data_IF_370473391771
#
_entry.id   IF_370473391771
#
_cell.length_a   1.000
_cell.length_b   1.000
_cell.length_c   1.000
_cell.angle_alpha   90.00
_cell.angle_beta   90.00
_cell.angle_gamma   90.00
#
_symmetry.space_group_name_H-M   'P 1'
#
loop_
_entity.id
_entity.type
_entity.pdbx_description
1 polymer ?
#
# COMPACT_ATOMS: atom_id res chain seq x y z
N UNK A 1 -54.92 -10.40 -14.51
CA UNK A 1 -54.19 -9.41 -13.85
C UNK A 1 -54.71 -9.30 -12.41
N UNK A 2 -53.63 -9.06 -11.15
CA UNK A 2 -53.67 -9.26 -10.10
C UNK A 2 -54.77 -8.38 -9.31
N UNK A 3 -55.73 -8.52 -8.63
CA UNK A 3 -56.52 -7.74 -7.98
C UNK A 3 -56.09 -6.98 -6.96
N UNK A 4 -54.88 -7.18 -6.53
CA UNK A 4 -54.15 -6.85 -5.41
C UNK A 4 -52.67 -7.07 -5.41
N UNK A 5 -52.02 -5.43 -5.81
CA UNK A 5 -50.60 -5.34 -6.06
C UNK A 5 -49.67 -5.60 -4.82
N UNK A 6 -48.65 -6.07 -4.74
CA UNK A 6 -48.09 -6.75 -3.27
C UNK A 6 -46.68 -5.84 -4.01
N UNK A 7 -46.10 -5.19 -2.80
CA UNK A 7 -44.76 -4.19 -2.68
C UNK A 7 -44.21 -4.78 -1.12
N UNK A 8 -43.04 -5.41 -1.52
CA UNK A 8 -41.97 -6.08 -0.70
C UNK A 8 -40.45 -5.43 -0.62
N UNK A 9 -40.06 -5.83 -0.28
CA UNK A 9 -38.52 -5.80 -0.40
C UNK A 9 -37.81 -6.93 -1.49
N UNK A 10 -37.15 -6.38 -2.88
CA UNK A 10 -36.51 -7.21 -3.23
C UNK A 10 -35.34 -6.67 -4.00
N UNK A 11 -34.73 -5.74 -3.25
CA UNK A 11 -33.42 -4.97 -3.06
C UNK A 11 -31.87 -6.22 -3.16
N UNK A 12 -31.35 -5.42 -3.31
CA UNK A 12 -29.75 -6.43 -3.17
C UNK A 12 -29.49 -6.60 -1.42
N UNK A 13 -28.99 -7.84 -1.64
CA UNK A 13 -28.39 -7.66 -0.29
C UNK A 13 -27.25 -6.57 0.25
N UNK A 14 -27.06 -6.49 1.45
CA UNK A 14 -25.84 -5.60 2.36
C UNK A 14 -26.68 -4.36 1.79
N UNK A 15 -27.55 -3.84 1.68
CA UNK A 15 -27.65 -1.94 1.69
C UNK A 15 -28.70 -1.69 2.69
N UNK A 16 -28.36 -0.95 3.18
CA UNK A 16 -29.10 0.32 4.03
C UNK A 16 -30.56 0.71 3.82
N UNK A 17 -30.50 1.52 2.51
CA UNK A 17 -32.00 1.60 2.18
C UNK A 17 -32.13 1.34 0.42
N UNK A 18 -32.94 1.01 0.17
CA UNK A 18 -33.42 0.92 -1.08
C UNK A 18 -34.64 1.34 -1.66
N UNK A 19 -35.48 1.98 -2.82
CA UNK A 19 -36.13 2.39 -3.37
C UNK A 19 -37.06 1.62 -4.20
N UNK A 20 -38.39 0.91 -3.69
CA UNK A 20 -39.04 0.34 -4.78
C UNK A 20 -39.53 1.01 -6.24
N UNK A 21 -39.17 0.22 -7.19
CA UNK A 21 -38.80 0.88 -8.73
C UNK A 21 -40.02 1.77 -9.16
N UNK A 22 -41.32 1.19 -8.61
CA UNK A 22 -42.40 1.13 -8.92
C UNK A 22 -43.26 2.47 -8.27
N UNK A 23 -43.86 3.67 -8.79
CA UNK A 23 -43.89 4.51 -7.86
C UNK A 23 -45.79 5.03 -7.64
N UNK A 24 -46.46 3.98 -8.88
CA UNK A 24 -47.75 4.33 -8.75
C UNK A 24 -48.47 2.95 -8.37
N UNK A 25 -48.99 3.38 -7.13
CA UNK A 25 -49.51 2.39 -6.41
C UNK A 25 -51.17 2.06 -6.52
N UNK A 26 -51.62 0.97 -6.35
CA UNK A 26 -52.70 0.77 -6.33
C UNK A 26 -54.03 1.38 -5.78
N UNK A 27 -55.11 1.80 -5.12
CA UNK A 27 -55.59 1.52 -4.27
C UNK A 27 -55.71 -0.31 -3.44
N UNK A 28 -55.21 -0.45 -1.88
CA UNK A 28 -55.24 -1.68 -1.08
C UNK A 28 -53.77 -2.43 -1.88
N UNK A 29 -52.92 -1.42 -2.46
CA UNK A 29 -51.67 -2.38 -2.41
C UNK A 29 -51.48 -2.94 -0.84
N UNK A 30 -50.89 -4.19 -1.23
CA UNK A 30 -49.83 -4.75 0.59
C UNK A 30 -48.76 -4.54 0.46
N UNK A 31 -48.52 -3.52 1.32
CA UNK A 31 -47.23 -3.63 1.77
C UNK A 31 -46.83 -4.77 2.83
N UNK A 32 -45.28 -5.37 2.74
CA UNK A 32 -44.72 -6.63 3.20
C UNK A 32 -43.31 -5.48 3.98
N UNK A 33 -43.52 -5.94 5.56
CA UNK A 33 -42.37 -5.42 5.57
C UNK A 33 -41.68 -6.53 6.38
N UNK A 34 -40.29 -6.71 6.58
CA UNK A 34 -39.24 -8.01 6.80
C UNK A 34 -39.35 -7.23 8.82
N UNK A 35 -39.06 -8.16 9.36
CA UNK A 35 -38.96 -7.92 10.86
C UNK A 35 -37.42 -7.14 10.80
N UNK A 36 -36.38 -7.01 10.44
CA UNK A 36 -35.26 -6.29 10.41
C UNK A 36 -35.43 -5.16 9.37
N UNK A 37 -36.44 -4.73 8.96
CA UNK A 37 -36.35 -3.40 7.96
C UNK A 37 -37.59 -2.60 8.49
N UNK A 38 -38.37 -1.53 8.21
CA UNK A 38 -38.75 -0.38 8.48
C UNK A 38 -38.81 0.48 6.82
N UNK A 39 -40.50 0.81 6.42
CA UNK A 39 -40.63 1.53 4.97
C UNK A 39 -40.93 2.70 5.29
N UNK A 40 -40.79 3.53 4.67
CA UNK A 40 -40.84 4.78 4.67
C UNK A 40 -41.86 4.99 3.47
N UNK A 41 -42.87 6.14 3.48
CA UNK A 41 -43.55 5.84 2.61
C UNK A 41 -42.91 7.99 1.92
N UNK A 42 -42.58 8.19 0.93
CA UNK A 42 -42.73 9.79 0.51
C UNK A 42 -43.64 9.68 -1.07
N UNK A 43 -44.29 11.01 -0.59
CA UNK A 43 -45.21 11.58 -1.20
C UNK A 43 -44.62 13.10 -1.56
N UNK A 44 -44.79 13.80 -3.04
CA UNK A 44 -44.10 14.99 -2.98
C UNK A 44 -42.81 15.46 -2.51
N UNK A 45 -42.15 14.43 -2.66
CA UNK A 45 -40.36 15.19 -1.89
C UNK A 45 -40.61 14.97 -0.31
N UNK A 46 -41.83 14.67 0.14
CA UNK A 46 -41.84 14.64 1.83
C UNK A 46 -41.71 13.11 2.43
N UNK A 47 -41.42 12.94 3.23
CA UNK A 47 -41.30 11.49 4.00
C UNK A 47 -42.54 11.69 4.66
N UNK A 48 -43.57 10.74 4.76
CA UNK A 48 -44.89 10.94 4.95
C UNK A 48 -45.03 9.73 6.40
N UNK A 49 -45.47 8.98 6.16
CA UNK A 49 -45.67 7.14 6.77
C UNK A 49 -44.43 6.61 7.36
N UNK A 50 -44.44 5.97 7.97
CA UNK A 50 -43.52 5.07 8.62
C UNK A 50 -44.06 3.64 8.92
N UNK A 51 -44.02 2.78 8.76
CA UNK A 51 -44.55 1.14 8.70
C UNK A 51 -43.36 0.14 9.21
N UNK A 52 -43.44 -0.58 10.69
CA UNK A 52 -42.91 -1.58 11.02
C UNK A 52 -42.95 -2.39 10.08
N UNK A 53 -42.28 -3.54 10.69
CA UNK A 53 -42.36 -4.83 10.29
C UNK A 53 -43.68 -5.71 10.36
N UNK A 54 -44.29 -6.14 9.62
CA UNK A 54 -45.31 -7.20 9.50
C UNK A 54 -46.18 -6.61 8.02
N UNK A 55 -47.57 -7.00 7.89
CA UNK A 55 -48.35 -6.57 6.54
C UNK A 55 -49.31 -5.53 6.68
N UNK A 56 -49.32 -4.34 5.78
CA UNK A 56 -49.50 -3.43 5.95
C UNK A 56 -50.76 -3.29 4.75
N UNK A 57 -51.78 -2.36 4.95
CA UNK A 57 -52.32 -1.95 3.93
C UNK A 57 -52.51 -0.84 3.66
N UNK A 58 -51.80 0.03 2.85
CA UNK A 58 -51.76 1.28 1.68
C UNK A 58 -53.19 1.61 1.05
N UNK A 59 -54.08 2.30 2.31
CA UNK A 59 -55.40 3.32 1.21
C UNK A 59 -54.77 5.07 1.68
N UNK A 60 -55.24 5.27 0.53
CA UNK A 60 -55.56 7.17 0.51
C UNK A 60 -55.89 7.51 2.45
N UNK A 61 -56.89 6.68 2.73
CA UNK A 61 -57.62 6.48 3.28
C UNK A 61 -57.13 6.19 5.13
N UNK A 62 -56.12 5.31 5.12
CA UNK A 62 -55.44 4.97 6.21
C UNK A 62 -54.10 5.53 6.39
N UNK A 63 -53.41 6.40 5.71
CA UNK A 63 -52.00 7.23 5.56
C UNK A 63 -52.80 8.10 6.52
N UNK A 64 -52.54 8.70 7.93
CA UNK A 64 -52.93 9.95 8.52
C UNK A 64 -52.43 11.27 7.54
N UNK A 65 -50.98 11.28 7.36
CA UNK A 65 -50.84 12.65 6.45
C UNK A 65 -51.14 12.63 5.36
N UNK A 66 -51.38 11.51 4.41
CA UNK A 66 -51.17 11.52 3.05
C UNK A 66 -53.45 11.89 3.35
N UNK A 67 -54.07 11.72 4.15
CA UNK A 67 -55.21 11.96 4.26
C UNK A 67 -55.84 13.17 4.36
N UNK A 68 -55.05 14.13 4.63
CA UNK A 68 -54.92 15.71 5.44
C UNK A 68 -54.64 16.21 3.48
N UNK A 69 -53.64 16.24 3.19
CA UNK A 69 -53.12 16.47 2.01
C UNK A 69 -54.08 16.29 0.36
N UNK A 70 -54.87 15.15 0.77
CA UNK A 70 -55.43 14.74 -0.47
C UNK A 70 -57.40 15.09 -0.60
N UNK A 71 -57.61 16.04 -0.36
CA UNK A 71 -58.39 16.50 -0.73
C UNK A 71 -58.90 15.80 -2.47
N UNK A 72 -59.09 15.15 -2.87
CA UNK A 72 -59.38 14.72 -4.27
C UNK A 72 -60.98 13.89 -4.37
N UNK A 73 -62.44 14.74 -5.72
CA UNK A 73 -63.06 14.60 -5.93
C UNK A 73 -63.17 13.22 -6.68
N UNK A 74 -62.38 12.06 -6.36
CA UNK A 74 -62.73 10.95 -7.10
C UNK A 74 -62.88 9.74 -6.17
N UNK A 75 -63.86 9.98 -4.72
CA UNK A 75 -64.26 9.19 -3.63
C UNK A 75 -63.23 7.82 -3.41
N UNK A 76 -62.13 8.20 -3.05
CA UNK A 76 -60.82 7.33 -2.47
C UNK A 76 -60.75 6.23 -3.56
N UNK A 77 -60.57 6.21 -5.26
CA UNK A 77 -59.74 4.69 -5.47
C UNK A 77 -59.28 5.04 -6.47
N UNK A 78 -58.56 5.82 -6.58
CA UNK A 78 -57.56 6.19 -7.06
C UNK A 78 -56.03 5.60 -6.97
N UNK A 79 -55.33 5.43 -8.24
CA UNK A 79 -54.05 5.06 -8.02
C UNK A 79 -53.19 6.22 -7.64
N UNK A 80 -52.11 6.38 -6.83
CA UNK A 80 -51.32 7.50 -6.10
C UNK A 80 -49.91 7.06 -6.23
N UNK A 81 -49.46 8.38 -6.81
CA UNK A 81 -47.74 8.50 -7.19
C UNK A 81 -46.97 8.41 -6.03
N UNK A 82 -46.59 7.41 -4.94
CA UNK A 82 -45.72 7.74 -3.79
C UNK A 82 -44.41 6.63 -4.80
N UNK A 83 -43.81 7.20 -3.46
CA UNK A 83 -42.24 6.09 -3.45
C UNK A 83 -42.33 5.24 -2.40
N UNK A 84 -41.59 3.63 -2.15
CA UNK A 84 -41.38 2.98 -0.64
C UNK A 84 -40.21 3.14 -0.84
N UNK A 85 -39.78 2.98 0.21
CA UNK A 85 -38.61 2.92 0.68
C UNK A 85 -38.26 2.30 1.86
N UNK A 86 -37.61 0.93 1.60
CA UNK A 86 -37.17 -0.16 3.02
C UNK A 86 -35.90 -0.16 3.00
N UNK A 87 -36.03 0.88 4.69
CA UNK A 87 -34.39 0.63 5.21
C UNK A 87 -34.25 -0.43 6.51
N UNK A 88 -33.09 -0.68 5.87
CA UNK A 88 -32.43 -2.24 6.78
C UNK A 88 -32.23 -1.31 8.21
N UNK A 89 -32.33 -1.77 9.03
CA UNK A 89 -32.14 -1.61 10.63
C UNK A 89 -31.20 -2.86 11.01
N UNK A 90 -30.52 -4.39 10.29
CA UNK A 90 -29.69 -4.52 10.80
C UNK A 90 -28.40 -4.49 11.15
N UNK A 91 -27.47 -4.55 12.43
CA UNK A 91 -26.30 -4.44 12.73
C UNK A 91 -25.39 -5.06 12.37
N UNK A 92 -24.99 -3.89 11.42
CA UNK A 92 -23.36 -3.60 10.19
C UNK A 92 -22.42 -3.98 11.05
N UNK A 93 -21.64 -4.42 11.34
CA UNK A 93 -20.97 -4.45 12.77
C UNK A 93 -19.33 -4.29 12.13
N UNK A 94 -18.93 -4.56 10.43
CA UNK A 94 -17.89 -4.96 9.86
C UNK A 94 -17.50 -4.13 8.93
N UNK A 95 -17.82 -2.30 9.30
CA UNK A 95 -17.71 -1.58 8.71
C UNK A 95 -15.85 -1.22 8.40
N UNK A 96 -15.50 -1.41 7.22
CA UNK A 96 -14.17 -1.69 7.61
C UNK A 96 -13.43 0.10 7.49
N UNK A 97 -12.64 0.54 7.71
CA UNK A 97 -11.81 1.82 7.41
C UNK A 97 -10.84 1.97 7.24
N UNK A 98 -10.13 2.82 6.54
CA UNK A 98 -8.19 3.13 7.02
C UNK A 98 -7.95 4.83 6.40
N UNK A 99 -6.61 4.90 6.89
CA UNK A 99 -5.91 6.22 6.48
C UNK A 99 -5.83 6.22 4.93
N UNK A 100 -6.38 7.03 4.45
CA UNK A 100 -6.27 7.03 2.76
C UNK A 100 -4.61 7.82 2.74
N UNK A 101 -4.52 8.88 3.44
CA UNK A 101 -3.27 9.30 3.03
C UNK A 101 -2.63 9.07 4.34
N UNK A 102 -0.97 8.45 4.59
CA UNK A 102 -0.24 8.28 5.71
C UNK A 102 -0.25 9.72 6.23
N UNK A 103 0.13 9.45 7.73
CA UNK A 103 -0.43 10.80 9.05
C UNK A 103 0.77 10.85 9.50
N UNK A 104 1.84 12.27 8.75
CA UNK A 104 3.31 12.11 8.98
C UNK A 104 3.68 12.90 10.34
N UNK A 105 3.78 12.43 11.43
CA UNK A 105 4.48 13.04 12.27
C UNK A 105 6.01 12.63 12.93
N UNK A 106 6.27 13.39 13.91
CA UNK A 106 7.69 13.16 14.17
C UNK A 106 7.45 12.23 15.86
N UNK A 107 8.50 11.26 15.93
CA UNK A 107 8.22 10.47 16.85
C UNK A 107 8.75 10.94 18.13
N UNK A 108 8.01 11.16 19.32
CA UNK A 108 8.76 12.10 20.20
C UNK A 108 10.28 11.54 20.91
N UNK A 109 10.03 9.90 20.79
CA UNK A 109 11.21 9.51 21.86
C UNK A 109 12.74 9.62 20.98
N UNK A 110 12.27 9.33 19.29
CA UNK A 110 13.60 9.30 18.50
C UNK A 110 13.59 10.38 17.95
N UNK A 111 12.74 11.05 17.79
CA UNK A 111 12.98 12.31 16.93
C UNK A 111 13.17 12.44 15.42
N UNK A 112 12.61 10.60 15.22
CA UNK A 112 12.62 11.05 13.63
C UNK A 112 10.92 10.58 13.06
N UNK A 113 11.26 11.40 11.72
CA UNK A 113 9.87 12.00 10.88
C UNK A 113 9.70 10.30 10.56
N UNK A 114 8.14 9.94 10.97
CA UNK A 114 7.63 8.35 10.40
C UNK A 114 6.15 9.06 9.72
N UNK A 115 6.19 8.37 8.53
CA UNK A 115 4.66 7.96 8.10
C UNK A 115 3.79 7.26 8.34
N UNK A 116 3.25 7.61 9.53
CA UNK A 116 1.83 6.18 9.84
C UNK A 116 0.56 5.89 9.08
N UNK A 117 0.24 4.41 8.96
CA UNK A 117 -1.14 4.32 8.62
C UNK A 117 -1.83 3.57 9.79
N UNK A 118 -3.25 3.59 9.52
CA UNK A 118 -3.69 3.24 10.69
C UNK A 118 -5.32 2.62 10.14
N UNK A 119 -5.90 1.19 10.57
CA UNK A 119 -6.94 0.82 9.83
C UNK A 119 -7.62 0.03 10.88
N UNK A 120 -9.02 -0.24 10.53
CA UNK A 120 -9.87 -0.97 11.52
C UNK A 120 -11.25 -1.28 10.94
N UNK A 121 -12.33 -1.35 11.75
CA UNK A 121 -13.71 -1.25 11.63
C UNK A 121 -14.30 -0.53 12.49
N UNK A 122 -15.46 -0.35 12.09
CA UNK A 122 -16.43 0.36 13.07
C UNK A 122 -18.22 -0.23 12.63
N UNK A 123 -19.04 -0.42 13.42
CA UNK A 123 -20.11 -0.80 13.56
C UNK A 123 -21.49 0.27 13.46
N UNK A 124 -22.41 0.04 12.75
CA UNK A 124 -23.38 0.95 12.51
C UNK A 124 -24.55 0.48 12.50
N UNK A 125 -25.57 1.27 12.76
CA UNK A 125 -27.59 0.84 12.63
C UNK A 125 -28.16 2.14 12.61
N UNK A 126 -29.03 1.70 11.89
CA UNK A 126 -29.96 2.78 11.66
C UNK A 126 -31.25 2.92 12.60
N UNK A 127 -30.95 3.93 13.04
CA UNK A 127 -32.03 4.01 14.27
C UNK A 127 -32.83 4.91 14.31
N UNK A 128 -32.78 5.95 13.22
CA UNK A 128 -34.15 6.25 12.99
C UNK A 128 -33.80 6.84 11.20
N UNK A 129 -34.88 5.86 10.55
CA UNK A 129 -34.95 5.94 9.07
C UNK A 129 -35.69 7.45 8.28
N UNK A 130 -36.01 7.68 8.86
CA UNK A 130 -36.35 9.05 8.35
C UNK A 130 -35.39 10.03 8.35
N UNK A 131 -34.58 10.53 9.30
CA UNK A 131 -33.50 11.18 9.10
C UNK A 131 -32.34 10.81 8.26
N UNK A 132 -32.40 9.78 8.38
CA UNK A 132 -31.42 9.14 7.66
C UNK A 132 -31.56 9.47 6.06
N UNK A 133 -32.90 8.44 5.67
CA UNK A 133 -32.87 9.05 4.34
C UNK A 133 -33.14 10.62 4.10
N UNK A 134 -33.69 11.57 4.45
CA UNK A 134 -33.32 12.91 4.12
C UNK A 134 -32.36 13.37 4.50
N UNK A 135 -30.94 12.91 5.40
CA UNK A 135 -29.91 13.74 5.32
C UNK A 135 -28.47 12.84 4.63
N UNK A 136 -28.91 11.73 4.24
CA UNK A 136 -28.01 10.65 3.88
C UNK A 136 -28.00 10.07 2.60
N UNK A 137 -29.77 10.00 2.17
CA UNK A 137 -30.00 8.96 0.77
C UNK A 137 -30.15 10.14 -0.21
N UNK A 138 -30.84 11.25 0.04
CA UNK A 138 -30.75 12.10 -0.81
C UNK A 138 -31.56 11.80 -2.21
N UNK A 139 -31.29 11.55 -3.08
CA UNK A 139 -31.76 11.05 -4.66
C UNK A 139 -30.96 9.82 -5.51
N UNK A 140 -30.44 9.09 -4.90
CA UNK A 140 -29.87 7.86 -4.68
C UNK A 140 -30.77 6.59 -4.78
N UNK A 141 -31.23 5.67 -5.71
CA UNK A 141 -31.96 4.47 -5.51
C UNK A 141 -31.56 3.51 -4.53
N UNK A 142 -30.18 3.59 -3.85
CA UNK A 142 -29.83 2.51 -3.50
C UNK A 142 -28.83 3.28 -2.50
N UNK A 143 -28.96 2.92 -0.90
CA UNK A 143 -27.57 3.51 -0.17
C UNK A 143 -26.56 2.27 0.36
N UNK A 144 -25.43 1.79 0.30
CA UNK A 144 -24.60 0.58 0.52
C UNK A 144 -23.55 1.36 1.46
N UNK A 145 -22.95 0.18 1.87
CA UNK A 145 -21.38 0.35 2.72
C UNK A 145 -20.48 1.77 2.36
N UNK A 146 -20.41 0.90 0.74
CA UNK A 146 -19.17 2.00 0.65
C UNK A 146 -19.94 3.43 0.71
N UNK A 147 -21.14 3.57 0.28
CA UNK A 147 -21.36 4.68 -0.13
C UNK A 147 -21.43 5.64 1.25
N UNK A 148 -21.51 5.07 2.08
CA UNK A 148 -21.77 5.39 3.50
C UNK A 148 -20.01 5.69 4.27
N UNK A 149 -19.40 5.03 3.74
CA UNK A 149 -17.53 5.38 3.90
C UNK A 149 -17.33 6.50 3.35
N UNK A 150 -17.84 6.44 2.07
CA UNK A 150 -17.26 7.40 1.24
C UNK A 150 -17.33 8.94 1.21
N UNK A 151 -19.13 8.91 2.53
CA UNK A 151 -19.52 10.41 2.86
C UNK A 151 -18.80 10.88 3.81
N UNK A 152 -18.45 9.56 4.75
CA UNK A 152 -18.03 10.13 6.21
C UNK A 152 -16.15 10.02 5.98
N UNK A 153 -15.77 10.04 5.39
CA UNK A 153 -14.37 9.79 4.85
C UNK A 153 -14.01 11.05 5.44
N UNK A 154 -14.20 12.66 5.45
CA UNK A 154 -13.63 13.45 5.66
C UNK A 154 -13.68 13.24 7.74
N UNK A 155 -14.76 12.91 8.06
CA UNK A 155 -15.38 13.55 9.53
C UNK A 155 -14.65 12.13 10.47
N UNK A 156 -13.99 10.97 9.21
CA UNK A 156 -13.44 10.03 10.31
C UNK A 156 -11.99 10.45 10.09
N UNK A 157 -11.15 10.56 9.06
CA UNK A 157 -10.13 10.67 8.26
C UNK A 157 -9.57 12.19 9.78
N UNK A 158 -10.21 13.05 9.74
CA UNK A 158 -9.94 14.39 10.33
C UNK A 158 -9.78 13.86 12.01
N UNK A 159 -10.69 13.20 12.58
CA UNK A 159 -10.80 12.83 13.87
C UNK A 159 -9.80 11.94 14.30
N UNK A 160 -9.88 10.74 13.36
CA UNK A 160 -8.26 9.69 13.61
C UNK A 160 -6.70 10.33 13.51
N UNK A 161 -6.47 11.14 12.47
CA UNK A 161 -5.57 11.73 12.33
C UNK A 161 -5.32 12.52 13.58
N UNK A 162 -6.07 13.58 14.01
CA UNK A 162 -6.02 14.54 15.32
C UNK A 162 -5.64 13.75 16.77
N UNK A 163 -6.84 12.23 16.70
CA UNK A 163 -6.51 12.08 18.29
C UNK A 163 -5.13 10.77 17.99
N UNK A 164 -4.95 9.83 16.96
CA UNK A 164 -3.87 9.26 17.04
C UNK A 164 -2.63 10.71 16.82
N UNK A 165 -2.40 11.47 16.17
CA UNK A 165 -1.00 12.94 16.10
C UNK A 165 -1.38 13.31 17.76
N UNK A 166 -2.17 13.43 18.15
CA UNK A 166 -2.20 13.59 19.87
C UNK A 166 -1.87 13.55 20.78
N UNK A 167 -1.78 11.82 20.57
CA UNK A 167 -1.89 10.43 21.44
C UNK A 167 0.28 10.66 21.67
N UNK A 168 0.57 10.20 20.40
CA UNK A 168 1.60 10.66 20.21
C UNK A 168 2.66 11.75 20.76
N UNK A 169 2.37 12.91 20.28
CA UNK A 169 2.62 14.65 20.65
C UNK A 169 2.57 15.02 21.83
N UNK A 170 1.35 14.62 22.31
CA UNK A 170 0.89 15.16 23.82
C UNK A 170 1.50 14.31 24.77
N UNK A 171 1.15 12.87 25.01
CA UNK A 171 1.65 11.79 25.25
C UNK A 171 2.72 11.39 25.52
N UNK A 172 3.69 12.05 24.44
CA UNK A 172 4.97 11.62 24.14
C UNK A 172 5.20 10.33 24.21
N UNK A 173 4.31 9.20 23.29
CA UNK A 173 4.48 7.83 23.18
C UNK A 173 5.08 7.65 22.32
N UNK A 174 5.98 6.82 21.92
CA UNK A 174 6.96 6.35 20.68
C UNK A 174 5.47 5.39 19.81
N UNK A 175 5.85 5.70 18.32
CA UNK A 175 4.94 5.33 17.83
C UNK A 175 5.41 3.48 17.23
N UNK A 176 6.15 3.12 18.19
CA UNK A 176 6.39 1.26 18.94
C UNK A 176 6.01 0.92 19.85
N UNK A 177 5.19 1.98 20.61
CA UNK A 177 4.78 1.72 21.76
C UNK A 177 3.01 1.53 21.62
N UNK A 178 2.53 2.45 20.51
CA UNK A 178 1.17 3.10 20.55
C UNK A 178 -0.20 1.45 20.25
N UNK A 179 0.76 0.49 20.38
CA UNK A 179 -0.17 -0.47 20.12
C UNK A 179 -1.11 -0.69 21.68
N UNK A 180 -0.15 -0.09 22.88
CA UNK A 180 -0.67 -0.32 24.16
C UNK A 180 -1.62 0.41 24.16
N UNK A 181 -1.95 1.47 23.72
CA UNK A 181 -2.72 2.56 23.77
C UNK A 181 -4.08 2.20 22.67
N UNK A 182 -4.08 1.15 21.93
CA UNK A 182 -5.14 1.09 20.59
C UNK A 182 -6.61 1.05 21.06
N UNK A 183 -6.70 0.13 22.61
CA UNK A 183 -8.32 0.66 23.16
C UNK A 183 -8.47 1.55 23.55
N UNK A 184 -7.86 2.72 23.91
CA UNK A 184 -7.68 4.06 24.71
C UNK A 184 -8.56 4.97 23.27
N UNK A 185 -7.43 4.97 22.56
CA UNK A 185 -7.49 5.41 20.86
C UNK A 185 -9.29 5.25 20.40
N UNK A 186 -9.41 4.00 20.12
CA UNK A 186 -10.44 3.56 19.87
C UNK A 186 -11.87 4.08 20.46
N UNK A 187 -11.56 4.22 21.42
CA UNK A 187 -12.45 4.45 22.69
C UNK A 187 -12.55 6.18 22.28
N UNK A 188 -11.49 6.85 22.26
CA UNK A 188 -11.47 8.05 21.97
C UNK A 188 -12.59 8.59 21.04
N UNK A 189 -11.78 8.01 19.66
CA UNK A 189 -12.30 8.04 18.65
C UNK A 189 -13.87 8.21 18.46
N UNK A 190 -14.11 7.04 18.88
CA UNK A 190 -16.11 7.00 18.74
C UNK A 190 -16.31 7.57 19.21
N UNK A 191 -16.44 8.29 20.58
CA UNK A 191 -17.14 9.31 21.22
C UNK A 191 -16.35 10.74 20.47
N UNK A 192 -15.38 10.99 19.81
CA UNK A 192 -15.62 12.30 18.98
C UNK A 192 -16.33 12.17 17.63
N UNK A 193 -16.39 11.00 16.90
CA UNK A 193 -17.28 10.63 15.66
C UNK A 193 -19.31 10.30 16.31
N UNK A 194 -19.27 9.60 17.16
CA UNK A 194 -20.43 9.27 17.05
C UNK A 194 -21.75 10.26 17.38
N UNK A 195 -21.29 11.98 17.59
CA UNK A 195 -22.37 12.79 17.74
C UNK A 195 -22.62 13.31 16.25
N UNK A 196 -21.83 13.19 15.58
CA UNK A 196 -21.93 13.05 14.11
C UNK A 196 -23.19 12.06 13.16
N UNK A 197 -22.98 10.85 13.86
CA UNK A 197 -23.64 9.73 12.98
C UNK A 197 -24.94 9.67 13.31
N UNK A 198 -25.19 10.39 15.13
CA UNK A 198 -26.83 10.78 15.58
C UNK A 198 -27.22 11.88 14.85
N UNK A 199 -26.75 12.72 14.37
CA UNK A 199 -27.41 13.61 13.67
C UNK A 199 -27.71 13.54 12.31
N UNK A 200 -27.25 12.58 11.68
CA UNK A 200 -27.95 11.37 10.63
C UNK A 200 -28.51 10.15 10.93
N UNK A 201 -29.10 10.02 12.33
CA UNK A 201 -30.25 9.12 12.18
C UNK A 201 -29.47 7.84 11.94
N UNK A 202 -27.81 7.73 12.39
CA UNK A 202 -27.06 6.48 12.20
C UNK A 202 -26.60 6.41 13.82
N UNK A 203 -26.90 4.93 14.37
CA UNK A 203 -25.86 4.75 15.71
C UNK A 203 -24.42 4.06 15.71
N UNK A 204 -23.37 4.61 16.07
CA UNK A 204 -22.42 4.18 15.73
C UNK A 204 -22.14 2.78 17.21
N UNK A 205 -22.38 1.87 16.57
CA UNK A 205 -22.22 0.66 17.91
C UNK A 205 -20.71 0.24 18.63
N UNK A 206 -19.97 0.35 18.04
CA UNK A 206 -18.30 0.03 18.28
C UNK A 206 -17.16 1.30 17.56
N UNK A 207 -16.16 1.28 17.57
CA UNK A 207 -15.56 1.49 16.73
C UNK A 207 -13.88 1.35 17.14
N UNK A 208 -12.95 0.41 16.32
CA UNK A 208 -12.17 -0.31 16.86
C UNK A 208 -10.49 0.18 15.73
N UNK A 209 -9.78 0.31 16.00
CA UNK A 209 -8.67 0.36 15.64
C UNK A 209 -8.01 -0.77 15.93
N UNK A 210 -7.54 -1.73 14.20
CA UNK A 210 -7.38 -3.02 14.48
C UNK A 210 -5.57 -2.77 14.28
N UNK A 211 -4.92 -1.66 13.85
CA UNK A 211 -3.57 -1.61 13.57
C UNK A 211 -3.04 -0.05 13.85
N UNK A 212 -2.36 0.43 14.32
CA UNK A 212 -1.41 1.56 14.26
C UNK A 212 0.19 1.29 13.58
N UNK A 213 0.68 1.01 12.12
CA UNK A 213 1.81 1.00 11.73
C UNK A 213 2.79 1.95 10.90
N UNK A 214 3.81 1.50 10.98
CA UNK A 214 4.47 2.49 9.46
C UNK A 214 4.47 1.21 8.43
N UNK A 215 4.60 1.61 7.55
CA UNK A 215 4.77 0.85 6.47
C UNK A 215 6.57 0.29 6.06
N UNK A 216 6.57 -1.16 5.81
CA UNK A 216 7.61 -1.69 6.07
C UNK A 216 8.40 -1.25 5.34
N UNK A 217 8.35 -0.74 3.85
CA UNK A 217 9.48 -0.01 2.73
C UNK A 217 9.41 1.81 3.72
N UNK A 218 9.36 1.90 4.42
CA UNK A 218 9.49 3.57 4.81
C UNK A 218 11.00 3.57 5.52
N UNK A 219 11.83 4.14 4.61
CA UNK A 219 13.08 4.64 5.33
C UNK A 219 13.41 4.65 6.71
N UNK A 220 12.25 5.41 7.44
CA UNK A 220 12.52 5.79 8.74
C UNK A 220 12.07 4.67 9.57
N UNK A 221 11.37 3.84 8.98
CA UNK A 221 10.89 2.71 9.70
C UNK A 221 12.63 1.46 9.94
N UNK A 222 12.95 1.15 8.67
CA UNK A 222 14.43 0.63 8.55
C UNK A 222 15.13 1.41 9.79
N UNK A 223 15.15 2.96 9.78
CA UNK A 223 16.18 3.79 10.69
C UNK A 223 15.92 3.27 12.25
N UNK A 224 14.69 3.33 12.74
CA UNK A 224 14.20 2.87 14.23
C UNK A 224 14.84 1.73 14.24
N UNK A 225 14.38 1.03 13.55
CA UNK A 225 14.47 -1.06 13.80
C UNK A 225 15.79 -0.62 13.91
N UNK A 226 16.82 -0.52 12.96
CA UNK A 226 18.32 -0.46 13.18
C UNK A 226 18.84 0.18 13.81
N UNK A 227 18.21 1.30 14.34
CA UNK A 227 18.91 2.11 15.77
C UNK A 227 18.54 1.40 17.21
N UNK A 228 17.65 0.48 17.20
CA UNK A 228 16.60 -0.09 18.37
C UNK A 228 17.73 -1.48 18.48
N UNK A 229 18.18 -2.42 17.23
CA UNK A 229 18.75 -3.21 17.27
C UNK A 229 19.91 -3.36 17.97
N UNK A 230 20.81 -2.24 17.40
CA UNK A 230 22.09 -1.93 17.47
C UNK A 230 22.27 -1.33 19.13
N UNK A 231 20.93 -0.90 19.67
CA UNK A 231 21.01 -0.54 20.86
C UNK A 231 21.22 -1.63 22.08
N UNK A 232 20.29 -2.70 21.46
CA UNK A 232 20.09 -4.12 22.49
C UNK A 232 21.46 -4.75 22.22
N UNK A 233 22.01 -4.80 20.90
CA UNK A 233 23.32 -5.35 20.81
C UNK A 233 24.19 -5.10 21.68
N UNK A 234 23.88 -3.37 21.95
CA UNK A 234 25.26 -2.76 22.69
C UNK A 234 24.61 -3.20 24.26
N UNK A 235 23.48 -3.00 24.46
CA UNK A 235 23.28 -3.65 26.06
C UNK A 235 23.28 -5.07 26.14
N UNK A 236 23.28 -5.98 25.33
CA UNK A 236 23.44 -7.14 25.52
C UNK A 236 24.89 -8.08 26.11
N UNK A 237 25.91 -7.46 25.30
CA UNK A 237 26.91 -7.53 24.83
C UNK A 237 27.65 -6.47 25.53
N UNK A 238 27.61 -5.63 26.56
CA UNK A 238 27.73 -4.85 27.48
C UNK A 238 29.05 -3.50 27.23
N UNK A 239 28.97 -3.55 26.03
CA UNK A 239 29.80 -2.46 25.24
C UNK A 239 29.22 -0.81 24.60
N UNK A 240 29.83 -0.02 24.95
CA UNK A 240 29.13 1.93 24.77
C UNK A 240 29.55 1.58 23.13
N UNK A 241 29.08 2.77 22.29
CA UNK A 241 29.19 3.05 20.96
C UNK A 241 30.74 3.23 20.93
N UNK A 242 31.44 4.12 22.21
CA UNK A 242 32.25 4.90 21.57
C UNK A 242 33.42 4.25 22.07
N UNK A 243 33.65 2.70 22.50
CA UNK A 243 33.60 1.68 22.34
C UNK A 243 34.17 0.78 21.44
N UNK A 244 32.57 0.37 20.73
CA UNK A 244 32.99 -0.31 19.41
C UNK A 244 33.46 0.41 18.85
N UNK A 245 33.53 1.77 18.31
CA UNK A 245 33.87 2.66 17.30
C UNK A 245 35.64 2.42 17.73
N UNK A 246 36.05 2.20 18.42
CA UNK A 246 37.59 1.92 18.88
C UNK A 246 38.12 1.07 18.45
N UNK A 247 37.07 0.19 18.40
CA UNK A 247 37.41 -1.39 18.20
C UNK A 247 37.24 -1.59 16.79
N UNK A 248 36.28 -1.15 15.99
CA UNK A 248 36.35 -1.12 14.53
C UNK A 248 37.08 -0.09 13.86
N UNK A 249 38.05 0.93 14.70
CA UNK A 249 39.12 1.57 14.41
C UNK A 249 40.22 0.85 14.34
N UNK A 250 40.75 -0.03 15.13
CA UNK A 250 41.35 -0.92 15.59
C UNK A 250 41.87 -2.15 14.51
N UNK A 251 40.35 -2.63 14.03
CA UNK A 251 40.12 -3.64 13.18
C UNK A 251 40.58 -3.14 11.85
N UNK A 252 40.38 -1.90 11.39
CA UNK A 252 40.71 -1.39 10.40
C UNK A 252 41.86 -0.92 10.06
N UNK A 253 42.49 -0.89 11.28
CA UNK A 253 44.14 -0.45 11.20
C UNK A 253 44.82 -1.76 10.81
N UNK A 254 44.67 -2.61 11.58
CA UNK A 254 44.70 -4.29 11.53
C UNK A 254 44.79 -4.62 10.21
N UNK A 255 43.38 -4.28 9.34
CA UNK A 255 43.22 -5.11 8.25
C UNK A 255 43.68 -4.04 6.96
N UNK A 256 44.47 -2.97 7.20
CA UNK A 256 45.12 -2.14 6.00
C UNK A 256 46.90 -1.76 6.90
N UNK A 257 47.40 -2.49 6.85
CA UNK A 257 48.76 -2.40 7.56
C UNK A 257 50.01 -1.31 7.33
N UNK A 258 49.33 -0.97 5.80
CA UNK A 258 50.27 0.09 4.88
C UNK A 258 49.67 1.51 4.78
N UNK A 259 48.87 1.78 5.64
CA UNK A 259 47.80 2.79 5.45
C UNK A 259 48.60 4.03 6.84
N UNK A 260 48.90 5.30 6.50
CA UNK A 260 49.37 5.84 7.16
C UNK A 260 48.48 6.18 9.02
N UNK A 261 46.84 5.86 8.75
CA UNK A 261 45.87 5.24 10.15
C UNK A 261 46.64 4.17 10.70
N UNK A 262 47.67 3.52 10.11
CA UNK A 262 47.71 1.62 10.97
C UNK A 262 48.60 2.84 12.12
N UNK A 263 49.95 3.49 11.30
CA UNK A 263 50.99 4.27 12.23
C UNK A 263 50.22 4.77 13.20
N UNK A 264 49.52 5.67 13.26
CA UNK A 264 48.46 6.36 14.16
C UNK A 264 47.35 5.75 15.17
N UNK A 265 47.22 4.62 14.54
CA UNK A 265 45.94 3.30 15.61
C UNK A 265 47.21 2.58 16.50
N UNK A 266 48.32 2.53 16.01
CA UNK A 266 48.95 1.56 16.95
C UNK A 266 49.69 2.53 17.52
N UNK A 267 50.05 3.86 17.72
CA UNK A 267 50.51 4.51 18.82
C UNK A 267 49.49 5.28 19.68
N UNK A 268 48.27 4.95 19.95
CA UNK A 268 46.90 5.53 20.41
C UNK A 268 46.79 3.91 21.39
N UNK A 269 46.49 3.27 21.05
CA UNK A 269 46.27 1.71 21.45
C UNK A 269 47.51 1.01 22.23
N UNK A 270 48.63 1.16 22.24
CA UNK A 270 49.65 0.37 22.86
C UNK A 270 50.43 1.62 24.08
N UNK A 271 49.27 1.44 25.35
CA UNK A 271 50.28 2.53 26.00
C UNK A 271 51.22 2.70 26.53
N UNK A 272 51.54 4.08 26.56
CA UNK A 272 52.15 5.41 27.07
C UNK A 272 53.95 4.85 27.64
N UNK A 273 54.48 3.54 26.82
CA UNK A 273 55.52 2.46 28.01
C UNK A 273 56.57 2.46 27.91
N UNK A 274 56.79 2.25 25.94
CA UNK A 274 57.71 1.21 25.45
C UNK A 274 58.00 2.27 24.25
N UNK A 275 58.32 3.63 24.57
CA UNK A 275 58.90 4.49 22.85
C UNK A 275 60.59 4.55 23.80
N UNK A 276 61.03 4.00 24.80
CA UNK A 276 62.14 4.04 24.67
C UNK A 276 63.57 3.66 23.81
N UNK A 277 63.41 2.06 23.87
CA UNK A 277 64.84 1.53 22.85
C UNK A 277 64.49 0.98 21.53
N UNK A 278 63.72 1.00 21.03
CA UNK A 278 63.33 1.23 19.39
C UNK A 278 63.57 2.42 18.25
N UNK A 279 64.20 3.35 18.83
CA UNK A 279 64.61 4.26 17.85
C UNK A 279 66.26 3.85 17.42
N UNK A 280 67.19 3.19 17.99
CA UNK A 280 68.44 2.96 17.82
C UNK A 280 69.02 2.12 16.87
N UNK A 281 68.06 1.13 17.27
CA UNK A 281 68.02 -0.07 16.00
C UNK A 281 67.80 0.33 14.30
N UNK A 282 67.31 1.19 14.04
CA UNK A 282 66.42 1.63 12.77
C UNK A 282 67.91 2.45 12.16
N UNK A 283 68.63 3.08 12.82
CA UNK A 283 70.22 3.66 12.74
C UNK A 283 70.59 3.40 12.08
N UNK A 284 71.02 1.79 12.17
CA UNK A 284 72.08 1.12 11.83
C UNK A 284 72.34 0.15 10.66
N UNK A 285 70.72 0.10 10.08
CA UNK A 285 70.21 -0.26 8.43
C UNK A 285 70.87 0.40 7.18
N UNK A 286 71.09 1.87 7.63
CA UNK A 286 71.11 2.62 6.54
C UNK A 286 72.76 2.88 5.86
N UNK A 287 73.61 1.85 5.74
CA UNK A 287 74.57 2.45 5.27
C UNK A 287 75.45 1.32 4.34
N UNK A 288 75.09 -0.15 3.34
CA UNK A 288 74.66 -0.60 2.35
C UNK A 288 74.31 0.02 1.62
N UNK A 289 74.09 0.85 0.85
CA UNK A 289 73.24 1.41 -0.14
C UNK A 289 74.10 2.43 -1.62
N UNK A 290 74.55 1.76 -2.70
CA UNK A 290 75.44 2.54 -3.53
C UNK A 290 73.89 2.83 -4.40
N UNK A 291 74.50 4.15 -4.67
CA UNK A 291 73.54 4.99 -6.14
C UNK A 291 73.23 3.85 -7.28
N UNK A 292 71.89 2.96 -7.61
CA UNK A 292 71.66 2.93 -8.92
C UNK A 292 70.41 2.96 -9.23
N UNK A 293 70.06 3.90 -10.13
CA UNK A 293 69.57 4.18 -11.15
C UNK A 293 67.93 3.78 -11.23
N UNK A 294 67.16 5.38 -11.31
CA UNK A 294 65.90 5.58 -11.66
C UNK A 294 65.16 4.12 -12.56
N UNK A 295 64.15 3.69 -11.56
CA UNK A 295 62.78 2.90 -12.17
C UNK A 295 61.81 3.52 -11.61
N UNK A 296 61.09 3.69 -13.29
CA UNK A 296 60.04 4.49 -13.46
C UNK A 296 59.14 3.22 -13.35
N UNK A 297 58.56 3.91 -12.28
CA UNK A 297 57.08 2.87 -12.17
C UNK A 297 55.96 3.49 -13.14
N UNK A 298 56.37 3.34 -14.51
CA UNK A 298 55.42 2.91 -15.59
C UNK A 298 53.91 2.58 -15.05
N UNK A 299 53.15 3.65 -14.80
CA UNK A 299 51.56 2.82 -14.56
C UNK A 299 50.81 3.16 -16.07
N UNK A 300 50.99 1.93 -16.44
CA UNK A 300 50.44 1.91 -17.76
C UNK A 300 48.99 2.23 -17.34
N UNK A 301 48.87 3.59 -18.24
CA UNK A 301 47.03 3.88 -18.65
C UNK A 301 46.44 3.82 -19.74
N UNK A 302 44.92 3.45 -19.97
CA UNK A 302 44.56 3.78 -21.18
C UNK A 302 43.78 5.33 -20.92
N UNK A 303 43.65 6.02 -22.29
CA UNK A 303 42.83 6.84 -22.41
C UNK A 303 41.01 6.19 -22.73
N UNK A 304 40.15 6.99 -22.43
CA UNK A 304 39.05 6.50 -22.96
C UNK A 304 38.58 7.39 -24.19
N UNK A 305 38.22 6.98 -25.65
CA UNK A 305 38.53 7.50 -26.73
C UNK A 305 37.26 8.47 -26.73
N UNK A 306 36.35 8.36 -25.96
CA UNK A 306 34.82 9.20 -25.68
C UNK A 306 35.12 10.36 -24.95
N UNK A 307 35.74 9.98 -23.64
CA UNK A 307 35.78 11.33 -22.55
C UNK A 307 36.96 11.81 -22.28
N UNK A 308 38.26 11.14 -22.86
CA UNK A 308 39.49 11.47 -22.72
C UNK A 308 40.13 10.90 -21.33
N UNK A 309 39.44 10.63 -20.32
CA UNK A 309 39.53 10.11 -18.98
C UNK A 309 40.79 9.13 -18.88
N UNK A 310 41.89 9.00 -18.16
CA UNK A 310 43.20 8.40 -17.99
C UNK A 310 42.56 7.39 -17.25
N UNK A 311 42.30 5.94 -17.44
CA UNK A 311 42.13 4.66 -16.65
C UNK A 311 43.22 4.07 -16.61
N UNK A 312 43.21 3.15 -15.66
CA UNK A 312 44.13 2.05 -15.27
C UNK A 312 43.99 0.82 -16.37
N UNK A 313 45.10 0.32 -17.11
CA UNK A 313 45.46 -0.69 -18.03
C UNK A 313 44.41 -1.69 -17.97
N UNK A 314 44.27 -2.39 -16.84
CA UNK A 314 42.79 -3.30 -16.19
C UNK A 314 41.50 -2.77 -16.33
N UNK A 315 41.39 -1.36 -16.19
CA UNK A 315 40.27 -0.71 -16.10
C UNK A 315 39.27 -1.35 -17.25
N UNK A 316 37.91 -2.55 -16.83
CA UNK A 316 37.13 -2.57 -17.85
C UNK A 316 36.13 -1.84 -18.12
N UNK A 317 36.20 -0.36 -17.80
CA UNK A 317 34.66 0.82 -17.69
C UNK A 317 36.00 1.76 -17.66
N UNK A 318 35.60 2.85 -18.28
CA UNK A 318 35.68 4.61 -17.88
C UNK A 318 35.41 4.77 -16.90
N UNK A 319 36.25 5.39 -15.62
CA UNK A 319 35.33 5.83 -14.68
C UNK A 319 35.10 7.09 -14.37
N UNK A 320 35.29 8.00 -16.01
CA UNK A 320 34.47 8.96 -16.28
C UNK A 320 32.93 8.97 -16.95
N UNK A 321 32.92 8.50 -18.04
CA UNK A 321 31.95 7.95 -18.52
C UNK A 321 31.11 7.06 -18.67
N UNK A 322 31.60 5.74 -18.10
CA UNK A 322 31.06 4.62 -18.36
C UNK A 322 31.04 3.71 -19.33
N UNK A 323 31.93 4.21 -20.65
CA UNK A 323 32.49 3.60 -21.62
C UNK A 323 32.93 2.13 -20.99
N UNK A 324 32.69 1.30 -21.82
CA UNK A 324 33.25 -0.23 -21.82
C UNK A 324 34.38 -0.19 -22.52
N UNK A 325 35.68 -0.41 -21.74
CA UNK A 325 36.75 -0.65 -22.86
C UNK A 325 36.62 -2.23 -23.24
N UNK A 326 36.82 -2.74 -24.95
CA UNK A 326 36.77 -4.31 -25.28
C UNK A 326 37.84 -4.97 -24.58
N UNK A 327 37.59 -5.96 -23.62
CA UNK A 327 38.29 -7.08 -23.37
C UNK A 327 37.93 -8.30 -24.63
N UNK A 328 38.84 -8.96 -24.51
CA UNK A 328 38.87 -10.48 -25.44
C UNK A 328 38.14 -11.41 -24.53
N UNK A 329 37.24 -12.14 -24.63
CA UNK A 329 36.95 -13.09 -24.33
C UNK A 329 37.37 -14.24 -23.75
N UNK A 330 36.87 -14.73 -22.32
CA UNK A 330 37.29 -16.00 -22.02
C UNK A 330 36.04 -16.87 -21.90
N UNK A 331 36.50 -18.03 -22.29
CA UNK A 331 35.29 -18.99 -22.50
C UNK A 331 34.77 -20.15 -21.30
N UNK A 332 33.26 -19.90 -21.74
CA UNK A 332 32.60 -19.83 -20.54
C UNK A 332 32.26 -21.51 -20.07
N UNK A 333 32.41 -21.79 -18.89
CA UNK A 333 31.57 -23.09 -18.49
C UNK A 333 30.49 -23.49 -19.04
N UNK A 334 30.26 -24.63 -19.24
CA UNK A 334 29.13 -25.33 -20.44
C UNK A 334 27.85 -25.13 -19.51
N UNK A 335 27.72 -24.43 -17.95
CA UNK A 335 25.89 -23.85 -17.69
C UNK A 335 25.97 -22.58 -17.33
N UNK A 336 26.87 -21.90 -17.89
CA UNK A 336 26.90 -20.18 -17.75
C UNK A 336 25.54 -19.81 -18.49
N UNK A 337 24.76 -18.85 -17.72
CA UNK A 337 23.77 -18.16 -17.91
C UNK A 337 24.32 -16.83 -19.23
N UNK A 338 24.06 -17.09 -20.54
CA UNK A 338 24.49 -15.71 -21.32
C UNK A 338 23.37 -14.77 -21.10
N UNK A 339 24.40 -13.58 -21.68
CA UNK A 339 23.68 -12.49 -21.48
C UNK A 339 22.46 -12.35 -22.92
N UNK A 340 21.34 -11.81 -23.06
CA UNK A 340 20.56 -12.18 -24.18
C UNK A 340 21.16 -10.76 -24.99
N UNK A 341 21.48 -9.77 -24.52
CA UNK A 341 22.64 -8.56 -25.36
C UNK A 341 23.49 -8.65 -26.39
N UNK A 342 24.74 -9.49 -25.82
CA UNK A 342 25.96 -9.42 -25.89
C UNK A 342 26.40 -10.80 -26.23
N UNK A 343 25.62 -11.93 -25.32
CA UNK A 343 25.67 -13.18 -25.38
C UNK A 343 27.21 -13.42 -24.49
N UNK A 344 27.71 -12.82 -23.52
CA UNK A 344 28.94 -13.29 -23.03
C UNK A 344 27.96 -13.68 -21.66
N UNK A 345 28.70 -14.76 -20.87
CA UNK A 345 28.63 -15.14 -19.91
C UNK A 345 28.36 -14.29 -18.66
N UNK A 346 26.97 -14.74 -17.81
CA UNK A 346 27.05 -13.95 -16.60
C UNK A 346 26.95 -14.66 -15.43
N UNK A 347 27.40 -13.48 -14.52
CA UNK A 347 28.11 -14.21 -13.43
C UNK A 347 27.18 -14.68 -12.83
N UNK A 348 26.78 -15.77 -11.48
CA UNK A 348 25.79 -16.07 -11.02
C UNK A 348 25.27 -15.05 -9.74
N UNK A 349 24.01 -14.91 -10.42
CA UNK A 349 23.23 -13.59 -9.24
C UNK A 349 23.61 -12.26 -9.77
N UNK A 350 24.03 -12.02 -10.68
CA UNK A 350 24.64 -11.25 -11.22
C UNK A 350 23.57 -9.71 -11.93
N UNK A 351 23.53 -8.46 -11.22
CA UNK A 351 22.06 -7.80 -11.36
C UNK A 351 22.23 -7.23 -12.92
N UNK A 352 23.18 -7.29 -13.75
CA UNK A 352 23.81 -6.63 -14.91
C UNK A 352 24.70 -7.21 -15.30
N UNK A 353 24.88 -7.62 -16.75
CA UNK A 353 26.01 -8.19 -17.31
C UNK A 353 27.26 -7.14 -17.30
N UNK A 354 28.59 -7.68 -17.01
CA UNK A 354 29.79 -6.94 -16.65
C UNK A 354 30.65 -6.64 -18.35
N UNK A 355 29.95 -7.23 -19.19
CA UNK A 355 30.47 -7.09 -20.53
C UNK A 355 29.74 -5.49 -21.06
N UNK A 356 28.51 -5.69 -21.36
CA UNK A 356 27.85 -4.78 -22.15
C UNK A 356 26.87 -3.84 -21.15
N UNK A 357 26.72 -4.02 -19.83
CA UNK A 357 26.13 -3.17 -19.17
C UNK A 357 24.27 -3.36 -18.83
N UNK A 358 24.44 -4.25 -19.70
CA UNK A 358 22.25 -4.78 -19.82
C UNK A 358 22.16 -5.01 -18.72
N UNK A 359 20.69 -5.10 -17.93
CA UNK A 359 20.26 -5.38 -17.18
C UNK A 359 19.67 -6.69 -17.11
N UNK A 360 20.33 -7.38 -15.83
CA UNK A 360 19.94 -9.15 -15.97
C UNK A 360 18.47 -8.96 -15.88
N UNK A 361 17.77 -9.81 -16.71
CA UNK A 361 16.33 -10.45 -16.57
C UNK A 361 16.35 -11.47 -16.66
N UNK A 362 16.52 -12.34 -15.47
CA UNK A 362 16.29 -13.59 -14.98
C UNK A 362 14.90 -14.34 -15.13
N UNK A 363 14.23 -14.98 -16.21
CA UNK A 363 13.00 -15.77 -16.05
C UNK A 363 13.49 -16.90 -15.01
N UNK A 364 12.24 -17.05 -14.30
CA UNK A 364 11.50 -17.18 -13.26
C UNK A 364 11.78 -19.16 -13.45
N UNK A 365 11.67 -19.22 -14.38
CA UNK A 365 11.77 -20.87 -14.80
C UNK A 365 12.93 -21.78 -15.06
N UNK A 366 13.35 -20.96 -15.97
CA UNK A 366 15.00 -21.69 -16.41
C UNK A 366 16.32 -20.64 -16.38
N UNK A 367 16.06 -19.66 -15.38
CA UNK A 367 17.49 -18.80 -15.22
C UNK A 367 17.99 -18.38 -16.09
N UNK A 368 17.41 -17.99 -17.52
CA UNK A 368 17.94 -17.56 -18.76
C UNK A 368 17.42 -15.81 -18.83
N UNK A 369 18.60 -15.14 -19.65
CA UNK A 369 18.32 -14.27 -19.22
C UNK A 369 17.13 -13.31 -20.58
N UNK A 370 16.38 -12.65 -20.44
CA UNK A 370 15.77 -12.32 -21.42
C UNK A 370 15.48 -10.76 -21.79
N UNK A 371 15.34 -10.35 -23.11
CA UNK A 371 15.12 -8.98 -23.66
C UNK A 371 13.96 -8.17 -22.58
N UNK A 372 14.03 -6.66 -22.47
CA UNK A 372 13.07 -6.37 -21.12
C UNK A 372 11.71 -6.40 -22.30
N UNK A 373 10.53 -6.54 -21.28
CA UNK A 373 9.43 -6.47 -22.06
C UNK A 373 8.47 -7.69 -22.74
N UNK A 374 9.62 -8.52 -22.80
CA UNK A 374 9.31 -10.05 -23.34
C UNK A 374 8.29 -10.44 -22.66
N UNK A 375 7.04 -10.62 -23.35
CA UNK A 375 6.07 -11.71 -22.81
C UNK A 375 6.58 -13.20 -22.59
N UNK A 376 7.14 -13.65 -23.34
CA UNK A 376 7.57 -15.71 -23.30
C UNK A 376 9.16 -15.62 -23.21
N UNK A 377 10.06 -16.26 -22.59
CA UNK A 377 11.11 -16.82 -22.75
C UNK A 377 11.93 -17.01 -23.83
N UNK A 378 12.53 -16.33 -24.46
CA UNK A 378 12.95 -17.32 -25.32
C UNK A 378 13.76 -18.49 -25.55
N UNK A 379 14.18 -19.05 -24.60
CA UNK A 379 14.95 -19.93 -24.39
C UNK A 379 13.95 -21.07 -23.77
N UNK A 380 12.84 -20.87 -23.16
CA UNK A 380 12.45 -22.10 -22.02
C UNK A 380 10.85 -21.57 -22.43
N UNK A 381 9.88 -21.14 -23.17
CA UNK A 381 8.90 -21.04 -23.50
C UNK A 381 7.58 -20.19 -22.48
N UNK A 382 8.47 -20.29 -20.96
CA UNK A 382 7.68 -19.73 -19.91
C UNK A 382 6.57 -18.59 -20.50
N UNK A 383 5.75 -18.15 -19.57
CA UNK A 383 5.18 -16.61 -20.09
C UNK A 383 6.35 -15.99 -18.86
N UNK A 384 6.43 -14.61 -18.72
CA UNK A 384 7.27 -13.54 -18.39
C UNK A 384 6.63 -12.60 -17.21
N UNK A 385 7.17 -12.34 -16.56
CA UNK A 385 6.32 -10.96 -15.50
C UNK A 385 6.30 -10.15 -15.96
N UNK A 386 4.91 -9.34 -16.38
CA UNK A 386 4.50 -7.59 -16.58
C UNK A 386 4.37 -7.27 -15.83
N UNK A 387 4.85 -5.87 -15.55
CA UNK A 387 4.39 -4.86 -14.78
C UNK A 387 2.62 -4.68 -14.70
N UNK A 388 2.41 -4.30 -13.60
CA UNK A 388 1.22 -3.96 -12.93
C UNK A 388 1.27 -2.08 -13.90
N UNK A 389 -0.15 -2.94 -14.59
CA UNK A 389 -1.12 -0.91 -15.24
C UNK A 389 -1.18 0.38 -14.15
N UNK A 390 -1.33 -0.20 -12.76
CA UNK A 390 -1.79 0.59 -11.64
C UNK A 390 -0.48 1.21 -10.81
N UNK A 391 0.21 0.02 -10.45
CA UNK A 391 0.92 0.11 -9.17
C UNK A 391 2.79 -0.09 -9.79
N UNK A 392 3.00 -0.85 -11.44
CA UNK A 392 3.91 -0.53 -11.60
C UNK A 392 4.88 -1.91 -11.40
N UNK A 393 4.40 -2.43 -10.24
CA UNK A 393 4.92 -4.56 -9.49
C UNK A 393 5.09 -5.11 -10.91
N UNK A 394 5.82 -6.08 -10.87
CA UNK A 394 5.89 -7.28 -11.58
C UNK A 394 4.95 -8.09 -10.92
N UNK A 395 3.86 -8.86 -11.60
CA UNK A 395 3.19 -9.49 -11.69
C UNK A 395 3.31 -10.73 -12.90
N UNK A 396 3.03 -12.19 -12.19
CA UNK A 396 2.86 -12.90 -12.78
C UNK A 396 1.86 -12.85 -14.03
N UNK A 397 2.22 -13.36 -15.26
CA UNK A 397 1.22 -12.97 -16.18
C UNK A 397 0.10 -13.35 -16.00
N UNK A 398 -0.12 -14.68 -15.38
CA UNK A 398 -1.38 -15.27 -15.51
C UNK A 398 -2.34 -15.06 -14.54
N UNK A 399 -1.65 -14.00 -13.32
CA UNK A 399 -2.23 -13.28 -12.32
C UNK A 399 -3.50 -12.32 -13.39
N UNK A 400 -4.77 -12.81 -12.44
CA UNK A 400 -5.93 -12.22 -12.62
C UNK A 400 -6.12 -10.58 -12.33
N UNK A 401 -5.20 -10.89 -10.84
CA UNK A 401 -5.14 -9.69 -10.00
C UNK A 401 -3.70 -9.44 -9.54
N UNK A 402 -3.74 -8.12 -9.64
CA UNK A 402 -1.57 -7.65 -8.94
C UNK A 402 -2.20 -7.88 -7.13
N UNK A 403 -1.54 -9.11 -7.02
CA UNK A 403 -0.82 -9.04 -5.28
C UNK A 403 -0.72 -8.12 -4.40
N UNK A 404 -0.05 -7.10 -5.07
CA UNK A 404 0.63 -6.15 -4.24
C UNK A 404 -0.71 -4.68 -3.95
N UNK A 405 -1.17 -4.43 -5.33
CA UNK A 405 -2.35 -3.33 -5.40
C UNK A 405 -3.86 -3.96 -5.70
N UNK A 406 -4.07 -4.74 -5.73
CA UNK A 406 -5.62 -5.57 -5.72
C UNK A 406 -6.19 -5.31 -7.25
N UNK A 407 -5.62 -4.24 -7.83
CA UNK A 407 -6.53 -4.14 -9.62
C UNK A 407 -6.28 -5.36 -10.31
N UNK A 408 -7.35 -5.30 -11.15
CA UNK A 408 -7.50 -6.63 -11.98
C UNK A 408 -6.62 -6.47 -12.81
N UNK A 409 -5.69 -7.49 -13.68
CA UNK A 409 -5.00 -7.83 -14.55
C UNK A 409 -5.78 -8.21 -15.65
N UNK A 410 -6.97 -8.71 -15.23
CA UNK A 410 -8.01 -9.42 -16.69
C UNK A 410 -7.55 -8.51 -17.74
N UNK A 411 -7.09 -9.14 -18.64
CA UNK A 411 -7.21 -8.43 -19.68
C UNK A 411 -9.03 -8.58 -20.53
N UNK A 412 -9.59 -7.60 -20.94
CA UNK A 412 -10.85 -7.52 -20.82
C UNK A 412 -11.01 -6.87 -22.21
N UNK A 413 -12.29 -7.23 -23.43
CA UNK A 413 -12.69 -7.02 -24.96
C UNK A 413 -13.59 -5.57 -24.36
N UNK A 414 -13.13 -4.60 -25.23
CA UNK A 414 -13.26 -3.44 -25.09
C UNK A 414 -14.90 -3.20 -25.34
N UNK A 415 -15.22 -3.93 -26.82
CA UNK A 415 -16.35 -4.30 -27.63
C UNK A 415 -17.67 -4.88 -26.13
N UNK A 416 -17.07 -5.56 -25.26
CA UNK A 416 -17.88 -6.67 -24.90
C UNK A 416 -17.42 -6.86 -23.25
N UNK A 417 -16.59 -6.26 -22.41
CA UNK A 417 -15.85 -6.44 -21.57
C UNK A 417 -15.33 -7.69 -20.88
N UNK A 418 -16.03 -8.70 -22.21
CA UNK A 418 -15.72 -10.60 -21.88
C UNK A 418 -13.79 -10.83 -21.57
N UNK A 419 -13.55 -11.66 -20.42
CA UNK A 419 -11.99 -11.85 -20.31
C UNK A 419 -11.69 -12.21 -21.32
N UNK A 420 -10.41 -11.96 -21.70
CA UNK A 420 -9.82 -12.11 -22.92
C UNK A 420 -8.14 -12.92 -22.72
N UNK A 421 -7.96 -14.00 -22.79
CA UNK A 421 -6.55 -14.31 -23.32
C UNK A 421 -5.04 -13.42 -23.83
N UNK A 422 -4.09 -13.26 -22.76
CA UNK A 422 -2.76 -12.58 -24.04
C UNK A 422 -2.51 -13.27 -25.30
N UNK A 423 -2.25 -12.28 -26.02
CA UNK A 423 -1.99 -13.16 -27.26
C UNK A 423 -3.16 -13.26 -28.08
N UNK A 424 -4.66 -13.19 -27.51
CA UNK A 424 -5.67 -13.35 -28.47
C UNK A 424 -6.45 -12.44 -29.42
N UNK A 425 -6.22 -12.35 -30.87
CA UNK A 425 -6.39 -11.78 -31.90
C UNK A 425 -7.83 -11.14 -32.18
N UNK A 426 -8.66 -11.71 -31.52
CA UNK A 426 -10.35 -11.61 -31.60
C UNK A 426 -11.14 -11.84 -30.54
N UNK A 427 -11.74 -11.08 -29.74
CA UNK A 427 -12.93 -12.23 -29.18
C UNK A 427 -13.97 -12.88 -29.19
N UNK A 428 -13.79 -13.68 -28.79
CA UNK A 428 -14.43 -15.12 -28.75
C UNK A 428 -16.18 -14.92 -28.54
N UNK A 429 -16.39 -13.87 -27.54
CA UNK A 429 -17.61 -13.36 -27.54
C UNK A 429 -18.20 -12.57 -28.58
N UNK A 430 -17.80 -11.74 -28.88
CA UNK A 430 -18.80 -10.37 -30.26
C UNK A 430 -17.67 -10.38 -31.15
N UNK A 431 -16.61 -11.19 -31.51
CA UNK A 431 -15.97 -10.69 -32.39
C UNK A 431 -15.08 -9.66 -32.60
N UNK A 432 -15.02 -8.48 -31.48
CA UNK A 432 -14.49 -7.64 -32.04
C UNK A 432 -12.88 -7.58 -31.66
N UNK A 433 -11.86 -7.04 -32.48
CA UNK A 433 -10.50 -7.04 -32.59
C UNK A 433 -9.61 -6.29 -31.70
N UNK A 434 -9.04 -7.61 -30.99
CA UNK A 434 -8.19 -6.90 -29.63
C UNK A 434 -6.99 -6.31 -29.56
N UNK A 435 -5.97 -6.63 -31.10
CA UNK A 435 -4.94 -6.31 -31.65
C UNK A 435 -4.25 -6.57 -33.08
#
# INVERSE_FOLDING_TARGET
MAIIEVVKYEGPPDVFAWRYPKQELGTWTQLIVHDTQEAILYKGGQALDSFPAGRHTLSTANIPILSNVINLPFGGKSPFTAEVWFVNKLRSLDVKWGTSSPIQLQDPKYNIIVSLRAFGQFGVQISDPRKFLGTMVGTLPTFDQGTLVKYYRGVLMSNITEIISSYIVRKKISVVEINAYIAEISKHIMEAIAPSFEEMGITLLNFYVDSINIPEHDPAAVRIKEALAKKAEMDIIGYTYHQERTFNTLEGAAKNPGSPAAVMGTGLGMGLGMVGPMYETVGHMFDHAKPQEKNDMQIKQKACTKCGMLNGEEARFCSGCGEPFQTQAEEAPASAILCNDCGQPLAPNAKFCLHCGDPYHACPKCGHDHPAGAAECPDCGAPLPMPCRACGELVDAEAKFCPHCGSSHALTCPGCDHEIKPGQKFCMECGHKLM
#
